data_IF_350362241457
#
_entry.id   IF_350362241457
#
_cell.length_a   1.000
_cell.length_b   1.000
_cell.length_c   1.000
_cell.angle_alpha   90.00
_cell.angle_beta   90.00
_cell.angle_gamma   90.00
#
_symmetry.space_group_name_H-M   'P 1'
#
loop_
_entity.id
_entity.type
_entity.pdbx_description
1 polymer ?
#
# COMPACT_ATOMS: atom_id res chain seq x y z
N UNK A 1 20.80 -4.11 9.19
CA UNK A 1 19.78 -3.80 9.37
C UNK A 1 19.17 -3.04 8.50
N UNK A 2 18.48 -3.11 7.76
CA UNK A 2 17.57 -2.46 6.59
C UNK A 2 16.47 -2.75 7.23
N UNK A 3 15.64 -1.92 8.63
CA UNK A 3 14.42 -1.98 8.91
C UNK A 3 13.61 -1.22 7.99
N UNK A 4 12.73 -2.35 7.72
CA UNK A 4 11.54 -2.37 6.48
C UNK A 4 11.30 -0.59 6.10
N UNK A 5 12.06 -0.48 5.02
CA UNK A 5 11.73 0.85 5.04
C UNK A 5 10.19 1.94 4.51
N UNK A 6 9.69 0.72 4.78
CA UNK A 6 8.17 0.28 4.19
C UNK A 6 7.10 -0.07 4.63
N UNK A 7 7.12 -0.27 6.01
CA UNK A 7 6.79 -1.19 6.60
C UNK A 7 5.11 -1.15 6.50
N UNK A 8 4.72 0.04 6.98
CA UNK A 8 3.35 0.37 7.16
C UNK A 8 2.23 0.05 5.60
N UNK A 9 3.60 0.70 4.68
CA UNK A 9 3.04 0.74 2.62
C UNK A 9 3.04 -0.40 2.37
N UNK A 10 3.65 -1.68 3.02
CA UNK A 10 3.98 -3.05 2.18
C UNK A 10 2.28 -3.60 3.17
N UNK A 11 2.41 -3.64 4.41
CA UNK A 11 1.11 -3.97 5.04
C UNK A 11 -0.28 -3.63 4.56
N UNK A 12 -0.18 -1.96 4.09
CA UNK A 12 -1.51 -1.44 3.34
C UNK A 12 -1.63 -2.24 1.76
N UNK A 13 -0.41 -2.89 0.65
CA UNK A 13 -0.63 -3.79 0.29
C UNK A 13 -0.72 -4.85 0.13
N UNK A 14 -0.49 -5.04 1.33
CA UNK A 14 -0.73 -6.91 1.07
C UNK A 14 -2.23 -7.19 1.76
N UNK A 15 -2.32 -6.56 2.54
CA UNK A 15 -3.81 -6.94 3.22
C UNK A 15 -4.79 -5.99 2.27
N UNK A 16 -4.92 -4.80 2.27
CA UNK A 16 -6.28 -3.94 1.24
C UNK A 16 -6.28 -4.00 -0.05
N UNK A 17 -4.64 -4.64 -1.04
CA UNK A 17 -4.64 -4.69 -2.08
C UNK A 17 -4.10 -6.38 -2.83
N UNK A 18 -4.05 -6.87 -1.82
CA UNK A 18 -3.24 -8.12 -2.46
C UNK A 18 -4.55 -9.24 -2.45
N UNK A 19 -3.81 -10.35 -2.54
CA UNK A 19 -4.73 -11.37 -2.95
C UNK A 19 -5.67 -11.44 -1.94
N UNK A 20 -6.03 -11.60 -1.22
CA UNK A 20 -7.01 -11.39 0.25
C UNK A 20 -7.98 -10.62 0.44
N UNK A 21 -7.61 -9.50 -0.09
CA UNK A 21 -8.41 -8.51 -0.12
C UNK A 21 -9.48 -8.44 0.79
N UNK A 22 -10.25 -9.17 -0.02
CA UNK A 22 -12.15 -9.44 0.30
C UNK A 22 -12.27 -10.04 1.73
N UNK A 23 -11.31 -10.61 1.87
CA UNK A 23 -11.31 -11.18 3.49
C UNK A 23 -11.52 -9.71 4.60
N UNK A 24 -10.85 -8.34 4.02
CA UNK A 24 -10.90 -7.33 4.85
C UNK A 24 -11.71 -6.36 4.37
N UNK A 25 -12.49 -6.50 3.64
CA UNK A 25 -13.02 -5.43 2.61
C UNK A 25 -14.30 -5.67 1.08
N UNK A 26 -14.99 -5.53 1.05
CA UNK A 26 -16.07 -6.08 0.15
C UNK A 26 -16.34 -4.58 -0.92
N UNK A 27 -14.85 -3.78 -0.85
CA UNK A 27 -14.75 -2.88 -1.99
C UNK A 27 -14.10 -3.00 -3.06
N UNK A 28 -14.95 -2.78 -4.43
CA UNK A 28 -14.56 -3.27 -5.76
C UNK A 28 -13.70 -2.01 -6.59
N UNK A 29 -13.32 -0.65 -5.35
CA UNK A 29 -12.60 0.21 -6.33
C UNK A 29 -11.39 0.23 -5.10
N UNK A 30 -10.08 1.20 -5.67
CA UNK A 30 -9.04 1.74 -4.91
C UNK A 30 -9.31 2.48 -3.85
N UNK A 31 -10.19 3.43 -4.21
CA UNK A 31 -10.89 4.21 -3.21
C UNK A 31 -11.53 3.67 -2.39
N UNK A 32 -12.16 3.05 -2.44
CA UNK A 32 -13.23 2.20 -0.88
C UNK A 32 -12.29 1.34 -0.47
N UNK A 33 -11.16 1.19 -0.75
CA UNK A 33 -10.48 0.14 -0.17
C UNK A 33 -9.77 1.09 0.58
N UNK A 34 -9.33 2.34 0.32
CA UNK A 34 -8.49 3.19 1.10
C UNK A 34 -9.37 4.05 2.16
N UNK A 35 -10.55 4.23 1.85
CA UNK A 35 -11.98 4.71 2.62
C UNK A 35 -12.10 3.60 3.58
N UNK A 36 -12.18 2.49 3.86
CA UNK A 36 -11.99 1.29 4.78
C UNK A 36 -11.02 0.80 5.43
N UNK A 37 -9.85 0.94 4.82
CA UNK A 37 -8.08 1.20 5.32
C UNK A 37 -8.50 2.28 6.47
N UNK A 38 -8.69 3.67 6.33
CA UNK A 38 -8.91 5.00 6.98
C UNK A 38 -9.61 4.72 8.12
N UNK A 39 -10.94 4.21 7.91
CA UNK A 39 -11.93 3.77 8.85
C UNK A 39 -11.63 2.94 9.85
N UNK A 40 -11.14 1.77 9.43
CA UNK A 40 -10.21 0.70 10.34
C UNK A 40 -8.86 0.78 11.06
N UNK A 41 -8.06 1.85 10.89
CA UNK A 41 -6.75 1.78 11.55
C UNK A 41 -6.64 3.21 12.00
N UNK A 42 -5.93 2.95 13.28
CA UNK A 42 -5.77 4.83 13.95
C UNK A 42 -4.49 5.89 13.01
N UNK A 43 -5.17 7.00 13.99
CA UNK A 43 -4.37 8.00 13.22
C UNK A 43 -2.49 8.14 13.06
N UNK A 44 -2.05 7.04 14.43
CA UNK A 44 -0.56 7.10 13.84
C UNK A 44 -0.82 6.32 12.80
N UNK A 45 -1.43 4.71 12.52
CA UNK A 45 -0.53 4.23 11.21
C UNK A 45 -0.90 5.06 9.75
N UNK A 46 -1.66 5.77 9.80
CA UNK A 46 -2.36 6.81 8.69
C UNK A 46 -0.66 7.48 8.55
N UNK A 47 -0.93 8.30 9.37
CA UNK A 47 0.61 9.19 9.24
C UNK A 47 1.81 8.43 9.00
N UNK A 48 2.07 7.48 9.27
CA UNK A 48 3.26 6.65 9.40
C UNK A 48 2.78 5.98 7.58
N UNK A 49 1.80 5.57 7.10
CA UNK A 49 1.84 5.29 5.81
C UNK A 49 2.15 6.71 4.94
N UNK A 50 1.34 8.19 5.33
CA UNK A 50 1.74 8.91 4.74
C UNK A 50 3.32 9.54 4.31
N UNK A 51 4.20 9.21 5.25
CA UNK A 51 5.69 9.76 5.35
C UNK A 51 5.93 8.48 4.69
N UNK A 52 5.83 7.20 4.50
CA UNK A 52 6.38 6.12 3.64
C UNK A 52 5.97 6.48 1.83
N UNK A 53 4.72 6.62 2.26
CA UNK A 53 4.66 6.98 1.03
C UNK A 53 5.40 8.20 0.13
N UNK A 54 5.59 9.38 0.63
CA UNK A 54 6.34 10.75 0.25
C UNK A 54 7.97 10.05 -0.09
N UNK A 55 8.11 9.38 1.24
CA UNK A 55 9.80 8.58 0.89
C UNK A 55 9.60 8.11 -0.98
N UNK A 56 8.57 6.88 -0.51
CA UNK A 56 8.75 6.13 -1.72
C UNK A 56 8.48 6.65 -3.16
N UNK A 57 7.80 7.71 -3.03
CA UNK A 57 7.44 8.75 -4.25
C UNK A 57 9.00 9.26 -4.64
N UNK A 58 9.62 10.13 -3.50
CA UNK A 58 11.07 10.71 -3.46
C UNK A 58 12.23 9.52 -4.25
N UNK A 59 12.42 8.72 -3.62
CA UNK A 59 13.23 7.53 -3.89
C UNK A 59 13.08 7.28 -5.31
N UNK A 60 11.95 6.82 -5.46
CA UNK A 60 11.46 5.95 -6.78
C UNK A 60 10.88 7.32 -7.99
N UNK A 61 11.32 8.66 -8.00
CA UNK A 61 10.94 9.25 -8.59
C UNK A 61 11.62 8.85 -10.22
N UNK A 62 10.46 9.08 -11.09
CA UNK A 62 10.86 8.30 -12.78
C UNK A 62 11.11 7.16 -12.65
N UNK A 63 10.96 6.44 -11.84
CA UNK A 63 10.99 4.84 -11.38
C UNK A 63 9.91 4.16 -10.72
N UNK A 64 8.85 5.05 -10.44
CA UNK A 64 7.45 4.35 -9.64
C UNK A 64 7.55 2.84 -10.09
N UNK A 65 7.06 2.37 -11.20
CA UNK A 65 6.90 1.05 -11.43
C UNK A 65 7.77 0.03 -10.96
N UNK A 66 9.21 0.42 -11.39
CA UNK A 66 10.25 -0.60 -10.64
C UNK A 66 10.22 -0.67 -9.19
N UNK A 67 10.27 0.36 -8.79
CA UNK A 67 10.08 0.56 -6.95
C UNK A 67 9.14 -0.41 -6.58
N UNK A 68 7.81 -0.41 -7.14
CA UNK A 68 6.47 -1.03 -7.25
C UNK A 68 6.92 -2.58 -7.21
N UNK A 69 7.63 -2.92 -8.15
CA UNK A 69 7.40 -4.40 -8.49
C UNK A 69 9.02 -4.24 -7.50
N UNK A 70 9.76 -3.75 -7.25
CA UNK A 70 11.31 -4.68 -6.41
C UNK A 70 10.53 -4.74 -4.76
N UNK A 71 8.78 -4.13 -4.54
CA UNK A 71 8.73 -3.93 -3.16
C UNK A 71 7.31 -5.39 -2.78
N UNK A 72 6.70 -4.65 -4.28
CA UNK A 72 5.17 -5.55 -3.73
C UNK A 72 4.68 -6.66 -4.51
N UNK A 73 5.99 -6.74 -6.05
CA UNK A 73 5.44 -7.58 -7.16
C UNK A 73 4.43 -9.22 -6.64
N UNK A 74 4.93 -9.67 -5.50
CA UNK A 74 4.37 -11.00 -5.34
C UNK A 74 2.79 -11.18 -4.81
N UNK A 75 2.86 -9.08 -4.30
CA UNK A 75 1.07 -9.29 -3.31
C UNK A 75 0.33 -8.49 -3.98
N UNK A 76 0.53 -7.60 -4.81
CA UNK A 76 0.07 -6.61 -5.76
C UNK A 76 0.15 -6.57 -7.01
N UNK A 77 -1.53 -6.92 -7.62
CA UNK A 77 -1.59 -6.56 -8.92
C UNK A 77 -2.05 -5.18 -9.50
N UNK A 78 -1.27 -4.40 -9.82
CA UNK A 78 -1.69 -2.98 -10.12
C UNK A 78 -3.09 -3.23 -10.99
N UNK A 79 -2.92 -3.81 -11.98
CA UNK A 79 -3.88 -4.11 -12.99
C UNK A 79 -5.53 -4.56 -12.36
N UNK A 80 -5.68 -4.86 -11.51
CA UNK A 80 -7.00 -5.21 -10.77
C UNK A 80 -7.55 -3.80 -10.25
N UNK A 81 -6.44 -2.89 -10.24
CA UNK A 81 -7.57 -1.11 -8.89
C UNK A 81 -7.48 -0.37 -10.06
N UNK A 82 -7.47 -0.54 -11.58
CA UNK A 82 -7.42 0.56 -12.31
C UNK A 82 -5.82 1.56 -12.82
#
# INVERSE_FOLDING_TARGET
MIRNHFSELSSLFSIYFGQDYDLFTDAETAERVIDGFLEQNGTQVIRDILEETKEFQVTYAGRINEGMAEHFSDEFMPESWG
#
